data_IF_493848828454
#
_entry.id   IF_493848828454
#
_cell.length_a   1.000
_cell.length_b   1.000
_cell.length_c   1.000
_cell.angle_alpha   90.00
_cell.angle_beta   90.00
_cell.angle_gamma   90.00
#
_symmetry.space_group_name_H-M   'P 1'
#
loop_
_entity.id
_entity.type
_entity.pdbx_description
1 polymer ?
#
# COMPACT_ATOMS: atom_id res chain seq x y z
N UNK A 1 -11.05 3.45 -9.96
CA UNK A 1 -9.44 3.67 -8.57
C UNK A 1 -9.76 3.11 -7.72
N UNK A 2 -9.33 2.24 -6.96
CA UNK A 2 -9.68 1.67 -5.63
C UNK A 2 -9.07 2.66 -4.41
N UNK A 3 -9.82 2.32 -3.36
CA UNK A 3 -9.47 3.12 -1.99
C UNK A 3 -7.78 3.88 -1.70
N UNK A 4 -7.37 2.47 -1.59
CA UNK A 4 -5.51 2.60 -1.72
C UNK A 4 -4.99 3.07 -2.29
N UNK A 5 -5.39 3.81 -4.16
CA UNK A 5 -4.75 4.26 -4.86
C UNK A 5 -5.49 5.65 -4.60
N UNK A 6 -6.56 6.01 -4.43
CA UNK A 6 -6.77 7.76 -3.70
C UNK A 6 -6.00 8.40 -2.26
N UNK A 7 -5.60 6.83 -1.65
CA UNK A 7 -5.02 7.44 -0.17
C UNK A 7 -3.33 7.66 -0.88
N UNK A 8 -2.76 7.00 -1.88
CA UNK A 8 -1.70 7.20 -2.74
C UNK A 8 -1.70 8.42 -3.05
N UNK A 9 -2.85 8.75 -3.88
CA UNK A 9 -2.80 9.95 -4.51
C UNK A 9 -2.88 11.36 -3.32
N UNK A 10 -4.12 11.29 -2.82
CA UNK A 10 -4.09 12.53 -1.39
C UNK A 10 -2.73 12.47 -0.79
N UNK A 11 -1.83 11.78 -0.40
CA UNK A 11 -0.65 11.36 0.61
C UNK A 11 0.31 12.23 -0.42
N UNK A 12 0.34 11.61 -1.94
CA UNK A 12 1.31 12.31 -2.82
C UNK A 12 1.06 14.07 -2.69
N UNK A 13 -0.01 14.58 -3.06
CA UNK A 13 -0.61 15.62 -3.26
C UNK A 13 -0.16 16.11 -1.75
N UNK A 14 -0.19 16.05 -0.45
CA UNK A 14 -0.01 16.38 0.38
C UNK A 14 1.78 16.51 0.67
N UNK A 15 1.71 15.53 0.26
CA UNK A 15 3.61 15.83 0.21
C UNK A 15 4.21 16.43 -0.34
N UNK A 16 4.15 16.69 -1.85
CA UNK A 16 3.92 17.90 -2.35
C UNK A 16 3.82 19.29 -2.09
N UNK A 17 2.42 19.33 -1.33
CA UNK A 17 2.18 20.64 -0.80
C UNK A 17 3.02 20.68 0.25
N UNK A 18 3.45 19.95 0.98
CA UNK A 18 4.63 19.98 2.23
C UNK A 18 6.01 20.67 1.87
N UNK A 19 6.13 20.12 0.55
CA UNK A 19 7.54 20.70 -0.24
C UNK A 19 7.43 21.86 -0.32
N UNK A 20 6.71 22.40 -0.88
CA UNK A 20 6.35 23.61 -1.27
C UNK A 20 5.95 24.76 -0.21
N UNK A 21 5.31 24.26 0.53
CA UNK A 21 5.57 25.52 1.88
C UNK A 21 6.59 25.51 2.76
N UNK A 22 7.41 24.22 2.71
CA UNK A 22 8.71 24.30 3.22
C UNK A 22 9.86 23.66 2.24
N UNK A 23 10.14 24.63 1.05
CA UNK A 23 10.93 24.76 0.46
C UNK A 23 12.49 24.74 0.94
N UNK A 24 13.61 23.71 0.26
CA UNK A 24 14.69 24.01 0.69
C UNK A 24 15.28 25.27 0.34
N UNK A 25 16.17 26.08 1.08
CA UNK A 25 17.15 26.71 0.86
C UNK A 25 18.36 27.11 1.45
N UNK A 26 19.36 27.90 0.01
CA UNK A 26 20.94 27.68 0.45
C UNK A 26 21.08 29.55 1.09
N UNK A 27 22.09 29.07 1.75
CA UNK A 27 22.62 31.11 1.62
C UNK A 27 23.27 31.39 0.68
N UNK A 28 23.21 32.85 0.11
CA UNK A 28 24.19 33.29 -0.81
C UNK A 28 25.28 33.67 0.69
N UNK A 29 26.56 33.42 0.38
CA UNK A 29 27.76 33.96 1.05
C UNK A 29 28.57 35.00 0.03
N UNK A 30 27.75 36.30 0.47
CA UNK A 30 28.32 37.66 0.11
C UNK A 30 29.86 38.07 -0.17
N UNK A 31 30.84 37.38 -0.24
CA UNK A 31 32.10 36.90 -0.83
C UNK A 31 32.51 36.08 -1.67
N UNK A 32 31.95 35.03 -2.36
CA UNK A 32 32.32 34.26 -3.27
C UNK A 32 31.29 34.06 -4.41
N UNK A 33 30.12 33.94 -4.42
CA UNK A 33 28.83 33.35 -5.38
C UNK A 33 28.28 32.31 -4.75
N UNK A 34 29.13 31.51 -4.02
CA UNK A 34 28.81 29.90 -3.40
C UNK A 34 27.63 30.34 -2.59
N UNK A 35 26.56 28.95 -3.56
CA UNK A 35 25.19 28.74 -2.56
C UNK A 35 25.48 27.32 -1.84
N UNK A 36 25.31 27.75 -0.48
CA UNK A 36 25.17 26.84 0.41
C UNK A 36 23.97 25.98 0.91
N UNK A 37 23.76 24.98 1.03
CA UNK A 37 22.24 25.16 1.49
C UNK A 37 22.48 24.69 3.14
N UNK A 38 21.29 25.23 3.76
CA UNK A 38 21.03 25.65 4.83
C UNK A 38 20.05 24.91 5.72
N UNK A 39 18.68 24.81 5.48
CA UNK A 39 17.83 24.56 5.92
C UNK A 39 16.28 24.52 5.00
N UNK A 40 15.55 23.68 5.40
CA UNK A 40 13.95 23.94 5.10
C UNK A 40 13.38 25.04 5.87
N UNK A 41 13.04 26.11 5.09
CA UNK A 41 12.05 27.03 6.07
C UNK A 41 10.84 27.04 5.61
N UNK A 42 9.72 27.35 6.27
CA UNK A 42 8.58 27.69 5.79
C UNK A 42 8.38 29.21 4.76
N UNK A 43 7.50 29.23 3.45
CA UNK A 43 7.59 30.39 2.45
C UNK A 43 7.09 30.96 2.97
N UNK A 44 6.74 31.50 4.28
CA UNK A 44 6.21 32.80 4.47
C UNK A 44 6.84 33.78 5.87
N UNK A 45 8.22 32.64 6.55
CA UNK A 45 9.02 32.90 6.97
C UNK A 45 10.60 33.17 6.84
N UNK A 46 10.75 33.31 5.40
CA UNK A 46 12.14 32.91 5.38
C UNK A 46 13.19 33.82 5.82
N UNK A 47 14.36 33.89 6.15
CA UNK A 47 15.42 34.75 6.47
C UNK A 47 15.81 35.59 5.75
N UNK A 48 16.36 36.56 5.85
CA UNK A 48 17.21 37.62 4.60
C UNK A 48 18.23 37.05 4.07
N UNK A 49 18.64 36.99 2.92
CA UNK A 49 20.07 36.37 2.00
C UNK A 49 19.60 34.74 1.99
N UNK A 50 18.31 34.17 1.55
CA UNK A 50 17.96 32.85 1.52
C UNK A 50 17.15 32.99 -0.17
N UNK A 51 18.19 32.05 -0.85
CA UNK A 51 17.26 31.51 -2.06
C UNK A 51 16.76 29.95 -2.04
N UNK A 52 15.68 29.65 -2.70
CA UNK A 52 15.08 28.30 -3.20
C UNK A 52 16.25 27.57 -3.47
N UNK A 53 16.77 26.65 -3.02
CA UNK A 53 17.41 25.41 -4.03
C UNK A 53 16.51 24.87 -4.84
N UNK A 54 16.59 25.01 -6.10
CA UNK A 54 15.75 24.75 -7.19
C UNK A 54 15.99 23.46 -7.46
N UNK A 55 17.43 22.85 -7.30
CA UNK A 55 17.70 21.10 -7.65
C UNK A 55 17.48 20.49 -6.52
N UNK A 56 17.39 20.77 -4.99
CA UNK A 56 16.65 19.99 -4.04
C UNK A 56 15.26 19.45 -4.04
N UNK A 57 14.66 20.73 -4.71
CA UNK A 57 13.12 21.03 -4.32
C UNK A 57 12.65 20.15 -5.70
N UNK A 58 13.18 20.45 -7.13
CA UNK A 58 12.93 19.17 -8.01
C UNK A 58 13.37 18.15 -7.99
N UNK A 59 14.56 17.07 -7.04
CA UNK A 59 14.70 16.02 -6.80
C UNK A 59 13.77 15.55 -5.99
N UNK A 60 13.47 16.32 -5.14
CA UNK A 60 12.78 15.67 -4.00
C UNK A 60 10.89 15.53 -4.71
N UNK A 61 10.80 16.58 -5.34
CA UNK A 61 9.30 16.72 -6.10
C UNK A 61 9.49 15.53 -7.15
N UNK A 62 10.23 15.03 -7.76
CA UNK A 62 10.24 14.15 -8.28
C UNK A 62 10.59 12.87 -7.65
N UNK A 63 10.96 12.54 -6.71
CA UNK A 63 11.25 11.19 -5.47
C UNK A 63 9.69 10.82 -5.23
N UNK A 64 8.72 11.88 -4.92
CA UNK A 64 7.44 11.40 -4.26
C UNK A 64 6.72 11.21 -5.43
N UNK A 65 6.79 11.74 -6.80
CA UNK A 65 6.05 11.69 -7.92
C UNK A 65 6.04 10.78 -8.22
N UNK A 66 7.44 9.97 -8.36
CA UNK A 66 7.78 8.90 -9.13
C UNK A 66 7.47 7.45 -8.05
N UNK A 67 7.62 7.75 -6.59
CA UNK A 67 7.07 6.70 -5.80
C UNK A 67 5.66 6.55 -5.72
N UNK A 68 4.95 7.79 -6.27
CA UNK A 68 3.47 7.63 -5.79
C UNK A 68 2.61 6.93 -6.76
N UNK A 69 3.52 6.99 -8.23
CA UNK A 69 3.02 6.63 -9.67
C UNK A 69 3.21 4.81 -9.40
N UNK A 70 4.08 5.36 -8.83
CA UNK A 70 4.70 3.08 -8.86
C UNK A 70 3.96 2.80 -8.22
N UNK A 71 3.61 3.48 -6.45
CA UNK A 71 2.66 2.57 -5.71
C UNK A 71 1.06 2.57 -5.97
N UNK A 72 0.46 3.48 -7.36
CA UNK A 72 -0.41 3.51 -7.62
C UNK A 72 -0.58 2.57 -8.50
N UNK A 73 0.27 2.36 -9.34
CA UNK A 73 0.31 1.37 -10.73
C UNK A 73 0.43 -0.15 -9.52
N UNK A 74 1.24 -0.60 -8.64
CA UNK A 74 1.41 -1.49 -7.96
C UNK A 74 -0.47 -1.80 -7.17
N UNK A 75 -0.70 -1.08 -6.71
CA UNK A 75 -2.25 -0.99 -6.24
C UNK A 75 -3.18 -1.37 -7.32
N UNK A 76 -2.89 -1.27 -8.37
CA UNK A 76 -4.54 -1.18 -9.08
C UNK A 76 -4.67 -2.69 -9.38
N UNK A 77 -6.12 -2.80 -9.34
CA UNK A 77 -6.85 -4.08 -9.11
C UNK A 77 -6.67 -4.68 -10.40
N UNK A 78 -7.03 -6.00 -10.69
CA UNK A 78 -7.31 -6.73 -11.89
C UNK A 78 -8.81 -6.56 -12.45
N UNK A 79 -8.96 -6.29 -13.64
CA UNK A 79 -9.79 -5.78 -14.84
C UNK A 79 -11.13 -6.55 -13.87
N UNK A 80 -11.18 -7.62 -13.47
CA UNK A 80 -12.63 -8.13 -13.09
C UNK A 80 -12.86 -8.10 -11.70
N UNK A 81 -11.98 -7.24 -10.88
CA UNK A 81 -11.96 -6.52 -9.57
C UNK A 81 -11.18 -5.38 -9.65
N UNK A 82 -11.36 -4.19 -9.76
CA UNK A 82 -11.22 -3.16 -9.83
C UNK A 82 -10.91 -2.43 -8.63
N UNK A 83 -11.61 -2.99 -7.34
CA UNK A 83 -11.72 -2.31 -6.07
C UNK A 83 -10.77 -2.97 -5.35
N UNK A 84 -10.14 -4.37 -5.43
CA UNK A 84 -9.24 -5.31 -4.52
C UNK A 84 -8.14 -5.02 -5.11
N UNK A 85 -6.90 -4.56 -4.39
CA UNK A 85 -5.16 -4.34 -4.67
C UNK A 85 -4.92 -5.59 -5.33
N UNK A 86 -4.01 -5.52 -5.96
CA UNK A 86 -3.28 -6.75 -6.62
C UNK A 86 -2.15 -7.42 -5.37
N UNK A 87 -1.61 -6.39 -4.53
CA UNK A 87 -0.85 -6.78 -3.84
C UNK A 87 -1.04 -6.18 -2.44
N UNK A 88 -0.82 -6.96 -1.25
CA UNK A 88 -0.98 -6.44 -0.05
C UNK A 88 -0.34 -4.82 0.55
N UNK A 89 -1.44 -3.84 0.63
CA UNK A 89 -0.93 -2.51 0.92
C UNK A 89 -0.44 -2.46 2.00
N UNK A 90 -0.25 -3.52 2.97
CA UNK A 90 0.78 -3.18 4.43
C UNK A 90 2.07 -3.74 3.96
N UNK A 91 2.33 -5.03 2.64
CA UNK A 91 3.30 -5.11 1.84
C UNK A 91 4.06 -4.00 1.37
N UNK A 92 3.49 -3.24 0.87
CA UNK A 92 3.96 -2.39 -0.28
C UNK A 92 4.17 -1.29 0.14
N UNK A 93 4.00 -0.74 1.52
CA UNK A 93 4.18 0.58 2.28
C UNK A 93 5.55 -0.06 3.10
N UNK A 94 5.71 -0.76 3.51
CA UNK A 94 6.96 -1.77 4.00
C UNK A 94 8.03 -2.00 3.20
N UNK A 95 7.85 -1.75 1.75
CA UNK A 95 8.53 -2.37 1.00
C UNK A 95 9.50 -0.99 0.50
N UNK A 96 8.72 -0.35 -0.12
CA UNK A 96 8.73 0.88 0.09
C UNK A 96 9.40 1.77 1.16
N UNK A 97 9.25 1.71 1.93
CA UNK A 97 9.51 2.13 3.31
C UNK A 97 11.14 1.85 3.01
N UNK A 98 11.52 0.54 2.99
CA UNK A 98 12.79 -0.19 3.13
C UNK A 98 13.62 0.54 1.69
N UNK A 99 13.12 0.39 0.73
CA UNK A 99 13.75 0.46 -0.53
C UNK A 99 14.03 2.00 -0.91
N UNK A 100 13.07 2.86 -0.09
CA UNK A 100 13.73 4.77 -0.37
C UNK A 100 14.66 4.26 1.45
N UNK A 101 14.70 4.50 2.46
CA UNK A 101 15.72 4.02 3.54
C UNK A 101 17.28 3.61 2.76
N UNK A 102 17.23 2.55 2.17
CA UNK A 102 18.44 2.24 1.36
C UNK A 102 18.59 2.85 0.15
N UNK A 103 17.72 3.71 -0.72
CA UNK A 103 18.19 4.68 -1.45
C UNK A 103 19.24 5.72 -0.78
N UNK A 104 18.95 6.28 0.33
CA UNK A 104 19.10 7.39 1.06
C UNK A 104 20.38 6.92 1.71
N UNK A 105 20.85 5.51 2.58
CA UNK A 105 21.63 4.81 2.52
C UNK A 105 23.13 4.82 1.45
N UNK A 106 22.33 4.35 0.56
CA UNK A 106 22.99 4.16 -0.90
C UNK A 106 23.46 5.67 -1.53
N UNK A 107 22.80 6.71 -1.26
CA UNK A 107 23.28 8.37 -1.96
C UNK A 107 23.17 9.09 -0.81
N UNK A 108 23.75 8.73 0.42
CA UNK A 108 24.09 9.68 1.51
C UNK A 108 24.16 11.38 0.73
N UNK A 109 23.91 12.45 1.83
CA UNK A 109 23.88 13.79 1.34
C UNK A 109 25.73 13.54 2.05
N UNK A 110 26.37 14.67 1.35
CA UNK A 110 27.74 14.42 1.44
C UNK A 110 27.79 16.43 1.19
N UNK A 111 28.82 16.71 2.44
CA UNK A 111 29.43 17.99 2.47
C UNK A 111 30.96 17.74 1.74
N UNK A 112 31.13 18.67 1.04
CA UNK A 112 32.83 19.09 0.84
C UNK A 112 33.13 20.16 1.61
N UNK A 113 34.70 20.26 2.16
CA UNK A 113 35.26 20.65 3.09
C UNK A 113 36.04 21.92 1.97
N UNK A 114 35.55 23.36 1.97
CA UNK A 114 36.87 24.26 0.55
C UNK A 114 38.01 24.31 1.66
N UNK A 115 39.39 23.64 0.93
CA UNK A 115 40.55 23.63 1.59
C UNK A 115 40.86 25.27 1.53
N UNK A 116 40.75 25.68 0.86
CA UNK A 116 41.52 27.10 0.77
C UNK A 116 40.93 28.14 2.00
N UNK A 117 40.08 27.93 2.95
CA UNK A 117 40.00 28.19 3.95
C UNK A 117 39.43 28.02 5.25
N UNK A 118 40.10 28.45 6.31
CA UNK A 118 40.14 28.06 7.56
C UNK A 118 38.56 28.19 8.38
N UNK A 119 37.47 27.70 7.24
CA UNK A 119 36.06 28.07 7.32
C UNK A 119 36.18 26.48 8.17
N UNK A 120 35.43 26.16 9.11
CA UNK A 120 35.42 24.72 10.05
C UNK A 120 33.45 24.44 9.58
N UNK A 121 33.17 25.37 8.96
CA UNK A 121 31.64 24.34 8.55
C UNK A 121 31.83 23.74 6.74
N UNK A 122 31.48 22.42 7.09
CA UNK A 122 31.27 21.57 5.66
C UNK A 122 29.97 22.16 4.82
N UNK A 123 30.03 22.12 3.60
CA UNK A 123 29.29 23.00 3.01
C UNK A 123 28.15 21.74 2.31
N UNK A 124 26.81 21.33 2.19
CA UNK A 124 26.20 20.13 1.76
C UNK A 124 26.71 20.44 -0.19
N UNK A 125 27.45 18.95 -0.68
CA UNK A 125 27.65 19.19 -2.24
C UNK A 125 26.79 18.37 -3.05
N UNK A 126 25.97 17.88 -2.16
CA UNK A 126 25.21 16.78 -3.15
C UNK A 126 25.04 15.70 -2.47
N UNK A 127 24.29 14.46 -3.26
CA UNK A 127 23.94 13.09 -3.26
C UNK A 127 24.94 12.24 -3.86
N UNK A 128 26.12 11.43 -3.26
CA UNK A 128 26.96 10.95 -3.48
C UNK A 128 27.14 9.09 -3.22
N UNK A 129 27.24 8.42 -4.06
CA UNK A 129 27.05 6.77 -3.81
C UNK A 129 28.12 6.77 -2.57
N UNK A 130 27.51 5.99 -1.68
CA UNK A 130 28.38 5.56 -0.51
C UNK A 130 29.53 4.97 -0.77
N UNK A 131 29.57 4.26 -1.09
CA UNK A 131 30.75 3.22 -1.55
C UNK A 131 32.01 3.72 -2.86
N UNK A 132 31.15 4.84 -3.12
CA UNK A 132 32.24 5.76 -4.63
C UNK A 132 33.67 6.61 -3.77
N UNK A 133 34.09 7.11 -4.56
CA UNK A 133 35.38 7.97 -3.92
C UNK A 133 34.64 8.70 -2.75
N UNK A 134 35.59 9.03 -1.41
CA UNK A 134 35.01 9.89 -0.88
C UNK A 134 35.84 10.94 -0.29
N UNK A 135 36.99 11.08 -1.09
CA UNK A 135 38.39 12.02 -0.94
C UNK A 135 37.56 13.39 -0.80
N UNK A 136 37.73 13.70 0.18
CA UNK A 136 37.70 15.04 1.24
C UNK A 136 36.59 15.43 0.87
N UNK A 137 35.30 14.46 1.41
CA UNK A 137 34.07 14.19 1.60
C UNK A 137 33.16 14.04 2.93
N UNK A 138 32.86 14.48 3.75
CA UNK A 138 32.28 13.89 5.07
C UNK A 138 30.73 13.48 4.86
N UNK A 139 30.48 12.46 5.29
CA UNK A 139 28.59 12.99 5.54
C UNK A 139 28.28 13.75 6.41
N UNK A 140 26.77 14.86 5.50
CA UNK A 140 26.10 15.58 6.09
C UNK A 140 25.09 14.81 7.33
N UNK A 141 25.56 14.12 7.95
CA UNK A 141 24.77 14.16 9.31
C UNK A 141 23.23 14.96 9.16
N UNK A 142 23.12 15.44 9.80
CA UNK A 142 21.58 16.44 9.38
C UNK A 142 21.11 16.06 8.64
N UNK A 143 21.26 16.38 7.30
CA UNK A 143 20.47 16.21 6.49
C UNK A 143 20.05 14.58 6.36
N UNK A 144 21.03 13.62 6.36
CA UNK A 144 20.64 12.14 6.32
C UNK A 144 19.49 11.93 7.83
N UNK A 145 19.80 12.40 8.59
CA UNK A 145 18.96 12.25 9.43
C UNK A 145 17.54 12.94 9.12
N UNK A 146 17.06 13.77 8.87
CA UNK A 146 15.88 14.30 8.45
C UNK A 146 15.39 13.62 7.25
N UNK A 147 16.28 13.05 6.45
CA UNK A 147 15.63 11.92 4.90
C UNK A 147 15.01 10.51 5.54
N UNK A 148 16.19 10.35 6.45
CA UNK A 148 15.66 9.35 7.67
C UNK A 148 14.12 9.32 8.33
N UNK A 149 13.83 10.26 8.93
CA UNK A 149 12.73 10.81 10.17
C UNK A 149 11.81 11.12 8.63
N UNK A 150 11.59 11.39 7.47
CA UNK A 150 10.97 11.81 6.75
C UNK A 150 9.91 10.45 6.16
N UNK A 151 11.48 9.47 5.66
CA UNK A 151 10.95 8.19 5.09
C UNK A 151 10.36 7.46 6.24
N UNK A 152 10.58 7.51 7.34
CA UNK A 152 10.09 6.93 8.35
C UNK A 152 8.48 7.50 8.48
N UNK A 153 8.34 8.73 8.76
CA UNK A 153 7.13 9.32 9.22
C UNK A 153 5.96 8.90 8.07
N UNK A 154 6.33 9.22 6.74
CA UNK A 154 5.53 8.68 5.40
C UNK A 154 5.22 7.37 5.62
N UNK A 155 6.32 6.60 5.97
CA UNK A 155 5.86 4.91 6.34
C UNK A 155 4.67 4.90 7.13
N UNK A 156 4.86 5.76 8.16
CA UNK A 156 4.01 4.93 9.40
C UNK A 156 2.27 5.72 8.98
N UNK A 157 2.79 6.75 8.40
CA UNK A 157 1.55 7.72 8.12
C UNK A 157 1.10 6.50 6.99
N UNK A 158 1.34 6.42 6.15
CA UNK A 158 0.51 5.43 5.25
C UNK A 158 0.13 3.82 5.66
N UNK A 159 1.38 3.58 6.18
CA UNK A 159 0.70 2.39 6.82
C UNK A 159 -0.93 2.56 7.79
N UNK A 160 -0.86 3.42 8.70
CA UNK A 160 -1.94 3.73 9.33
C UNK A 160 -3.21 3.87 8.48
N UNK A 161 -3.07 4.98 7.58
CA UNK A 161 -3.89 5.13 6.50
C UNK A 161 -4.48 4.00 5.88
N UNK A 162 -3.77 2.61 5.26
CA UNK A 162 -3.68 1.56 4.71
C UNK A 162 -4.49 0.64 5.56
N UNK A 163 -4.51 0.99 6.97
CA UNK A 163 -4.56 0.34 7.99
C UNK A 163 -6.19 0.58 8.54
N UNK A 164 -6.28 1.60 8.19
CA UNK A 164 -7.58 2.23 8.64
C UNK A 164 -8.60 1.61 7.40
N UNK A 165 -8.22 2.05 6.63
CA UNK A 165 -8.91 1.52 5.14
C UNK A 165 -9.28 0.30 4.85
N UNK A 166 -8.03 -0.63 5.27
CA UNK A 166 -8.13 -2.16 5.09
C UNK A 166 -9.45 -2.58 6.37
N UNK A 167 -9.25 -1.71 7.38
CA UNK A 167 -10.22 -2.43 8.60
C UNK A 167 -11.83 -2.06 8.42
N UNK A 168 -12.21 -0.69 7.66
CA UNK A 168 -13.15 -0.18 6.99
C UNK A 168 -13.04 -0.71 5.57
N UNK A 169 -13.75 -2.26 5.90
CA UNK A 169 -14.25 -3.21 4.77
C UNK A 169 -15.38 -2.23 4.07
N UNK A 170 -15.26 -3.05 1.90
CA UNK A 170 -16.76 -2.34 2.09
C UNK A 170 -17.65 -2.01 2.58
N UNK A 171 -18.21 -0.86 3.07
CA UNK A 171 -19.28 -0.57 3.20
C UNK A 171 -20.59 -1.83 2.74
N UNK A 172 -20.65 -2.54 3.51
CA UNK A 172 -22.10 -3.46 3.58
C UNK A 172 -23.12 -2.69 3.57
N UNK A 173 -23.54 -1.85 2.04
CA UNK A 173 -24.31 -1.72 2.11
C UNK A 173 -25.45 -1.39 2.99
N UNK A 174 -25.79 0.16 3.11
CA UNK A 174 -26.83 0.59 4.33
C UNK A 174 -28.20 -0.41 4.10
N UNK A 175 -29.11 -0.35 5.59
CA UNK A 175 -29.73 -1.27 5.40
C UNK A 175 -31.27 -0.92 4.09
N UNK A 176 -30.62 -0.43 3.23
CA UNK A 176 -31.39 -0.73 1.80
C UNK A 176 -31.00 -1.63 1.07
N UNK A 177 -29.42 -1.66 0.83
CA UNK A 177 -29.19 -2.69 -0.03
C UNK A 177 -29.09 -4.73 0.82
N UNK A 178 -29.81 -4.20 2.38
CA UNK A 178 -29.71 -5.52 2.88
C UNK A 178 -31.21 -5.90 2.89
N UNK A 179 -31.77 -4.57 2.04
CA UNK A 179 -33.64 -4.94 1.97
C UNK A 179 -33.47 -5.78 0.66
N UNK A 180 -32.50 -4.90 -0.29
CA UNK A 180 -32.65 -5.43 -2.05
C UNK A 180 -32.21 -6.53 -1.73
N UNK A 181 -30.86 -7.18 -1.20
CA UNK A 181 -30.43 -8.41 -0.93
C UNK A 181 -31.27 -9.76 -0.48
N UNK A 182 -31.90 -9.08 0.67
CA UNK A 182 -33.35 -10.01 0.98
C UNK A 182 -34.45 -10.44 -0.03
N UNK A 183 -35.02 -9.15 -1.13
CA UNK A 183 -35.91 -9.64 -1.54
C UNK A 183 -36.17 -10.26 -2.84
N UNK A 184 -34.20 -10.38 -3.24
CA UNK A 184 -33.87 -10.93 -4.49
C UNK A 184 -33.65 -12.60 -4.04
N UNK A 185 -33.10 -12.75 -3.35
CA UNK A 185 -33.22 -14.18 -2.08
C UNK A 185 -34.68 -14.52 -1.72
N UNK A 186 -35.26 -13.79 -1.86
CA UNK A 186 -37.02 -14.20 -1.53
C UNK A 186 -37.56 -14.44 -3.17
N UNK A 187 -37.00 -13.66 -3.93
CA UNK A 187 -37.74 -14.25 -5.34
C UNK A 187 -36.69 -14.94 -5.96
N UNK A 188 -35.46 -15.45 -5.55
CA UNK A 188 -35.02 -16.73 -6.51
C UNK A 188 -35.40 -18.04 -5.35
N UNK A 189 -36.10 -17.83 -4.12
CA UNK A 189 -36.59 -19.13 -3.04
C UNK A 189 -37.96 -19.14 -4.02
N UNK A 190 -39.04 -18.28 -4.13
CA UNK A 190 -39.94 -18.39 -4.84
C UNK A 190 -39.95 -19.23 -6.03
N UNK A 191 -39.29 -18.43 -6.83
CA UNK A 191 -39.18 -19.13 -8.53
C UNK A 191 -38.41 -20.91 -8.01
N UNK A 192 -37.49 -21.00 -7.21
CA UNK A 192 -36.80 -22.49 -7.34
C UNK A 192 -38.40 -23.35 -6.47
N UNK A 193 -39.49 -22.61 -5.99
CA UNK A 193 -40.97 -23.53 -5.19
C UNK A 193 -41.66 -23.28 -6.33
N UNK A 194 -41.83 -21.96 -7.22
CA UNK A 194 -42.79 -22.77 -8.13
C UNK A 194 -41.79 -24.02 -9.45
N UNK A 195 -40.98 -23.53 -9.81
CA UNK A 195 -40.20 -24.51 -10.78
C UNK A 195 -40.26 -26.24 -10.07
N UNK A 196 -40.45 -26.05 -8.61
CA UNK A 196 -40.80 -27.55 -8.39
C UNK A 196 -42.01 -27.76 -8.04
N UNK A 197 -43.01 -27.61 -7.96
CA UNK A 197 -44.32 -27.08 -8.60
C UNK A 197 -44.84 -28.24 -9.82
N UNK A 198 -44.24 -27.14 -10.62
CA UNK A 198 -44.30 -26.98 -12.19
C UNK A 198 -44.00 -28.58 -12.52
N UNK A 199 -42.84 -29.07 -12.15
CA UNK A 199 -42.17 -30.41 -12.23
C UNK A 199 -42.56 -31.52 -11.39
N UNK A 200 -43.54 -30.80 -10.65
CA UNK A 200 -43.86 -32.10 -9.61
C UNK A 200 -44.62 -33.02 -10.83
N UNK A 201 -44.03 -34.60 -10.71
CA UNK A 201 -45.04 -36.05 -11.69
C UNK A 201 -45.96 -35.66 -11.21
N UNK A 202 -47.01 -35.47 -11.89
CA UNK A 202 -48.79 -36.15 -11.82
C UNK A 202 -49.00 -37.23 -11.24
N UNK A 203 -49.24 -36.80 -10.26
CA UNK A 203 -49.66 -37.71 -9.19
C UNK A 203 -50.35 -39.44 -9.93
N UNK A 204 -48.92 -40.05 -10.42
CA UNK A 204 -49.07 -40.99 -11.12
C UNK A 204 -49.89 -42.46 -10.35
N UNK A 205 -51.71 -42.50 -10.86
CA UNK A 205 -52.24 -43.14 -10.37
C UNK A 205 -51.38 -44.68 -9.58
N UNK A 206 -51.56 -44.60 -8.53
CA UNK A 206 -51.11 -45.90 -8.08
C UNK A 206 -51.78 -47.32 -8.23
N UNK A 207 -50.78 -47.63 -9.28
CA UNK A 207 -51.29 -49.15 -9.87
C UNK A 207 -51.37 -50.15 -8.20
N UNK A 208 -52.02 -51.41 -8.81
CA UNK A 208 -52.00 -52.38 -7.40
C UNK A 208 -51.22 -52.67 -7.21
N UNK A 209 -51.22 -52.55 -6.01
CA UNK A 209 -50.01 -53.58 -4.54
C UNK A 209 -49.54 -54.89 -5.29
N UNK A 210 -48.82 -54.65 -6.14
CA UNK A 210 -48.14 -56.01 -6.10
C UNK A 210 -46.87 -56.47 -4.49
N UNK A 211 -47.87 -56.87 -3.56
CA UNK A 211 -47.50 -57.20 -2.62
C UNK A 211 -47.17 -59.01 -3.15
N UNK A 212 -46.12 -59.30 -2.63
CA UNK A 212 -45.63 -60.64 -2.76
C UNK A 212 -45.13 -61.30 -3.80
N UNK A 213 -43.52 -61.31 -3.68
CA UNK A 213 -42.44 -62.61 -3.85
C UNK A 213 -41.54 -62.13 -2.73
N UNK A 214 -41.83 -62.70 -1.64
CA UNK A 214 -39.99 -63.00 -1.09
C UNK A 214 -39.33 -63.83 -1.49
N UNK A 215 -38.48 -63.50 -1.78
CA UNK A 215 -37.62 -64.59 -2.46
C UNK A 215 -36.35 -64.92 -1.48
N UNK A 216 -36.75 -66.20 -0.41
CA UNK A 216 -35.96 -66.61 0.43
C UNK A 216 -34.74 -66.55 0.71
N UNK A 217 -33.78 -66.77 -0.78
CA UNK A 217 -32.40 -67.39 -1.05
C UNK A 217 -31.67 -65.70 -0.95
N UNK A 218 -32.18 -64.49 -0.69
CA UNK A 218 -31.51 -63.54 -1.12
C UNK A 218 -30.51 -63.23 0.72
N UNK A 219 -29.14 -64.14 0.26
CA UNK A 219 -27.61 -63.61 1.66
C UNK A 219 -27.51 -62.14 1.17
N UNK A 220 -27.55 -61.01 1.66
CA UNK A 220 -26.92 -59.82 1.18
C UNK A 220 -25.57 -60.18 1.72
N UNK A 221 -24.60 -59.27 1.23
CA UNK A 221 -22.97 -59.31 1.56
C UNK A 221 -22.76 -58.44 3.38
N UNK A 222 -22.27 -59.48 3.71
CA UNK A 222 -21.65 -58.52 5.22
C UNK A 222 -21.07 -57.15 4.56
N UNK A 223 -22.00 -56.45 5.91
CA UNK A 223 -21.12 -55.11 6.42
C UNK A 223 -19.79 -55.27 6.74
N UNK A 224 -18.73 -55.29 5.99
CA UNK A 224 -17.13 -55.10 6.52
C UNK A 224 -17.20 -53.57 7.28
N UNK A 225 -17.39 -53.88 8.64
CA UNK A 225 -16.84 -52.49 9.95
C UNK A 225 -15.31 -52.09 9.30
N UNK A 226 -14.73 -51.21 8.83
CA UNK A 226 -14.14 -50.10 8.63
C UNK A 226 -13.73 -49.61 9.70
N UNK A 227 -12.69 -50.52 10.89
CA UNK A 227 -12.46 -50.03 11.77
C UNK A 227 -10.83 -48.33 11.65
N UNK A 228 -11.14 -47.81 13.44
CA UNK A 228 -10.46 -46.94 13.84
C UNK A 228 -9.01 -46.96 13.12
N UNK A 229 -8.47 -45.73 12.60
CA UNK A 229 -7.12 -45.57 12.35
C UNK A 229 -7.05 -44.39 13.21
N UNK A 230 -6.22 -44.89 14.39
CA UNK A 230 -5.90 -43.69 15.38
C UNK A 230 -4.65 -43.14 14.83
N UNK A 231 -4.56 -41.17 15.00
CA UNK A 231 -3.38 -40.20 15.00
C UNK A 231 -2.71 -40.87 16.15
N UNK A 232 -1.78 -40.90 15.72
CA UNK A 232 -0.23 -40.84 15.74
C UNK A 232 0.39 -39.37 15.82
N UNK A 233 0.67 -38.62 16.92
CA UNK A 233 1.60 -37.85 17.10
C UNK A 233 2.62 -38.02 17.00
N UNK A 234 3.86 -37.64 16.08
CA UNK A 234 5.32 -36.80 16.45
C UNK A 234 5.26 -35.50 15.89
#
# INVERSE_FOLDING_TARGET
MNRFQKIVLYGAVLNVLMLFLFPPYDVMSFGRGAQMFDAFYPMFAVPANRVINGDVLYLLTFAVLLNAALAWLLLAGPKARPDQPRLDPMMLVIVFGIVNAAAALMFPPMEAFPFAQRVTVGTFDGFYFAFGDKARRSLFVPLLYMEVLYILTNACAFWLAMSIAARSGPTESGPMTMLAQSDDLRQRAEEKLLGRIEHAPSVAKRGPDRRQRRDPAYKGPERRVRGERRRSKS
#
